data_IF_466099079703
#
_entry.id   IF_466099079703
#
_cell.length_a   1.000
_cell.length_b   1.000
_cell.length_c   1.000
_cell.angle_alpha   90.00
_cell.angle_beta   90.00
_cell.angle_gamma   90.00
#
_symmetry.space_group_name_H-M   'P 1'
#
loop_
_entity.id
_entity.type
_entity.pdbx_description
1 polymer ?
#
# COMPACT_ATOMS: atom_id res chain seq x y z
N UNK A 1 -11.63 1.62 -8.94
CA UNK A 1 -11.61 1.14 -8.01
C UNK A 1 -11.48 -0.73 -8.11
N UNK A 2 -12.12 -1.10 -8.80
CA UNK A 2 -12.21 -2.46 -9.40
C UNK A 2 -11.26 -2.80 -9.83
N UNK A 3 -10.48 -2.29 -11.04
CA UNK A 3 -8.77 -2.66 -11.14
C UNK A 3 -7.88 -2.74 -10.02
N UNK A 4 -8.08 -1.17 -9.59
CA UNK A 4 -7.39 -1.49 -7.87
C UNK A 4 -7.10 -2.92 -7.01
N UNK A 5 -8.30 -3.28 -6.83
CA UNK A 5 -8.80 -4.69 -5.89
C UNK A 5 -7.98 -5.65 -6.80
N UNK A 6 -8.11 -5.95 -8.53
CA UNK A 6 -7.41 -6.77 -8.69
C UNK A 6 -6.08 -6.87 -9.06
N UNK A 7 -5.15 -5.55 -9.02
CA UNK A 7 -4.07 -5.11 -9.08
C UNK A 7 -3.16 -5.73 -8.01
N UNK A 8 -4.15 -5.32 -6.62
CA UNK A 8 -3.98 -5.27 -5.16
C UNK A 8 -3.39 -7.25 -5.02
N UNK A 9 -4.44 -7.42 -5.36
CA UNK A 9 -4.97 -9.44 -5.71
C UNK A 9 -3.19 -9.85 -6.07
N UNK A 10 -3.41 -9.49 -7.65
CA UNK A 10 -2.25 -9.97 -8.35
C UNK A 10 -0.69 -9.74 -7.97
N UNK A 11 -0.62 -8.65 -6.80
CA UNK A 11 0.80 -8.24 -5.96
C UNK A 11 0.65 -8.44 -4.76
N UNK A 12 0.13 -9.83 -3.79
CA UNK A 12 -0.10 -9.58 -2.62
C UNK A 12 1.13 -10.53 -2.36
N UNK A 13 1.82 -11.29 -2.76
CA UNK A 13 2.90 -11.70 -2.31
C UNK A 13 4.04 -10.62 -1.87
N UNK A 14 3.62 -9.16 -2.21
CA UNK A 14 4.80 -8.04 -1.61
C UNK A 14 4.17 -7.02 -0.83
N UNK A 15 2.35 -6.81 -1.09
CA UNK A 15 1.83 -6.08 -0.72
C UNK A 15 1.18 -7.11 0.84
N UNK A 16 1.49 -7.32 1.73
CA UNK A 16 1.30 -7.31 3.07
C UNK A 16 -0.03 -7.29 3.11
N UNK A 17 -0.01 -5.86 3.77
CA UNK A 17 -1.52 -4.76 3.99
C UNK A 17 -1.54 -4.44 3.18
N UNK A 18 -2.67 -3.69 2.96
CA UNK A 18 -3.19 -2.59 2.03
C UNK A 18 -4.32 -1.51 2.55
N UNK A 19 -4.53 -0.81 3.34
CA UNK A 19 -5.73 -0.03 3.97
C UNK A 19 -5.57 0.96 3.41
N UNK A 20 -7.30 1.55 3.44
CA UNK A 20 -7.74 2.91 3.18
C UNK A 20 -7.46 3.24 4.43
N UNK A 21 -6.72 4.82 4.17
CA UNK A 21 -6.34 6.01 5.60
C UNK A 21 -8.40 6.66 5.03
N UNK A 22 -8.40 7.44 6.83
CA UNK A 22 -9.88 8.24 6.81
C UNK A 22 -9.51 8.98 8.48
N UNK A 23 -10.00 10.29 8.20
CA UNK A 23 -9.82 11.04 9.53
C UNK A 23 -10.93 10.08 10.88
N UNK A 24 -12.32 9.55 10.49
CA UNK A 24 -12.67 9.31 11.25
C UNK A 24 -13.56 7.96 10.73
N UNK A 25 -14.29 7.06 11.17
CA UNK A 25 -15.07 5.64 11.04
C UNK A 25 -15.93 5.53 9.47
N UNK A 26 -16.49 6.93 9.58
CA UNK A 26 -17.84 6.96 8.61
C UNK A 26 -17.36 7.99 7.32
N UNK A 27 -15.95 8.58 7.66
CA UNK A 27 -15.37 9.51 6.72
C UNK A 27 -15.12 9.09 5.26
N UNK A 28 -15.06 9.67 4.23
CA UNK A 28 -15.03 8.93 2.89
C UNK A 28 -13.02 8.81 2.60
N UNK A 29 -12.39 7.69 1.94
CA UNK A 29 -11.24 7.39 2.20
C UNK A 29 -10.06 8.53 1.66
N UNK A 30 -9.08 9.18 2.52
CA UNK A 30 -8.22 10.09 1.69
C UNK A 30 -7.00 9.59 1.26
N UNK A 31 -6.57 8.35 1.81
CA UNK A 31 -5.07 7.88 1.66
C UNK A 31 -5.33 6.90 1.92
N UNK A 32 -4.21 5.78 1.58
CA UNK A 32 -4.16 4.60 1.69
C UNK A 32 -2.74 4.11 2.88
N UNK A 33 -2.00 3.29 3.39
CA UNK A 33 -1.06 2.63 4.09
C UNK A 33 -0.82 1.28 3.45
N UNK A 34 0.17 0.88 2.97
CA UNK A 34 1.01 -0.11 2.91
C UNK A 34 2.34 -0.54 3.35
N UNK A 35 1.93 -1.94 3.54
CA UNK A 35 3.31 -2.64 4.14
C UNK A 35 3.79 -4.04 3.24
N UNK A 36 5.09 -2.99 2.29
CA UNK A 36 5.26 -3.79 1.32
C UNK A 36 6.45 -5.14 1.47
N UNK A 37 6.59 -5.67 1.31
CA UNK A 37 7.81 -6.43 1.47
C UNK A 37 8.37 -6.46 0.28
N UNK A 38 9.93 -6.33 0.32
CA UNK A 38 10.56 -5.94 -1.35
C UNK A 38 11.94 -5.93 -1.02
N UNK A 39 12.91 -5.95 -2.13
CA UNK A 39 14.53 -6.19 -2.02
C UNK A 39 15.15 -4.95 -1.80
N UNK A 40 14.21 -3.68 -2.37
CA UNK A 40 14.65 -1.86 -1.95
C UNK A 40 13.52 -1.13 -2.45
N UNK A 41 13.85 0.37 -1.75
CA UNK A 41 13.11 1.35 -2.13
C UNK A 41 12.31 1.22 -3.51
N UNK A 42 13.55 0.52 -4.52
CA UNK A 42 13.18 1.63 -6.00
C UNK A 42 12.52 0.25 -6.22
N UNK A 43 12.33 -0.49 -5.73
CA UNK A 43 11.37 -1.95 -6.18
C UNK A 43 10.13 -1.80 -5.96
N UNK A 44 9.61 -0.65 -4.66
CA UNK A 44 8.27 -0.40 -4.05
C UNK A 44 8.25 0.27 -5.49
N UNK A 45 8.89 1.80 -4.98
CA UNK A 45 8.67 2.52 -6.24
C UNK A 45 8.00 1.94 -7.62
N UNK A 46 8.73 0.94 -8.21
CA UNK A 46 8.22 0.51 -9.83
C UNK A 46 7.19 -0.37 -9.46
N UNK A 47 6.69 -0.90 -8.13
CA UNK A 47 5.90 -1.56 -7.96
C UNK A 47 4.29 -0.46 -7.62
N UNK A 48 4.55 0.88 -7.36
CA UNK A 48 3.58 1.76 -7.21
C UNK A 48 3.14 2.06 -8.03
N UNK A 49 3.82 2.38 -9.38
CA UNK A 49 3.87 2.92 -10.53
C UNK A 49 2.99 2.16 -11.27
N UNK A 50 2.59 1.22 -10.60
CA UNK A 50 1.84 -0.07 -11.22
C UNK A 50 0.49 -0.05 -11.22
N UNK A 51 0.10 0.44 -9.83
CA UNK A 51 -1.34 0.76 -9.38
C UNK A 51 -1.80 1.69 -10.17
N UNK A 52 -3.06 1.08 -10.04
CA UNK A 52 -4.08 1.77 -11.28
C UNK A 52 -4.77 3.30 -10.47
N UNK A 53 -4.41 3.34 -9.18
CA UNK A 53 -4.79 4.48 -8.50
C UNK A 53 -3.98 5.45 -8.69
N UNK A 54 -2.68 5.29 -8.96
CA UNK A 54 -1.33 6.13 -9.41
C UNK A 54 -1.22 6.17 -10.65
N UNK A 55 -1.60 5.66 -11.55
CA UNK A 55 -1.99 6.05 -13.26
C UNK A 55 -2.79 6.70 -13.61
N UNK A 56 -4.09 6.59 -12.94
CA UNK A 56 -5.24 7.42 -12.71
C UNK A 56 -5.29 8.88 -12.11
N UNK A 57 -4.02 9.43 -11.51
CA UNK A 57 -3.44 10.29 -10.62
C UNK A 57 -4.27 11.04 -9.34
N UNK A 58 -4.86 9.46 -9.10
CA UNK A 58 -5.83 9.42 -7.27
C UNK A 58 -4.45 9.94 -6.46
N UNK A 59 -3.46 9.61 -6.14
CA UNK A 59 -2.27 9.76 -5.73
C UNK A 59 -1.65 10.93 -5.61
N UNK A 60 -2.10 12.00 -4.93
CA UNK A 60 -1.62 13.52 -4.69
C UNK A 60 0.11 13.58 -4.04
N UNK A 61 0.48 12.23 -3.00
CA UNK A 61 1.24 12.02 -2.79
C UNK A 61 1.90 10.82 -2.52
N UNK A 62 3.04 10.74 -2.09
CA UNK A 62 3.67 9.44 -1.68
C UNK A 62 4.72 9.50 -0.95
N UNK A 63 4.77 8.61 0.43
CA UNK A 63 6.08 8.49 1.04
C UNK A 63 6.55 7.33 1.33
N UNK A 64 7.60 6.91 1.40
CA UNK A 64 8.42 5.57 1.35
C UNK A 64 9.63 5.28 2.51
N UNK A 65 8.83 4.41 3.41
CA UNK A 65 9.87 4.51 4.53
C UNK A 65 10.24 3.29 4.79
N UNK A 66 11.53 2.74 5.13
CA UNK A 66 12.13 1.47 5.59
C UNK A 66 11.16 1.51 6.93
N UNK A 67 11.30 0.24 7.21
CA UNK A 67 11.06 0.27 9.01
C UNK A 67 10.83 -1.56 8.93
N UNK A 68 11.27 -1.96 10.29
CA UNK A 68 11.44 -2.95 10.87
C UNK A 68 10.43 -3.48 11.82
N UNK A 69 9.51 -4.09 12.03
CA UNK A 69 9.25 -5.23 13.32
C UNK A 69 9.60 -4.62 14.35
N UNK A 70 8.54 -4.04 15.49
CA UNK A 70 9.05 -4.10 16.91
C UNK A 70 9.46 -5.30 17.81
N UNK A 71 8.72 -6.53 17.17
CA UNK A 71 8.87 -8.31 17.84
C UNK A 71 8.72 -9.18 16.83
N UNK A 72 9.88 -10.13 17.37
CA UNK A 72 9.68 -11.22 16.30
C UNK A 72 9.15 -12.27 15.96
N UNK A 73 7.57 -12.13 16.82
CA UNK A 73 6.42 -12.62 16.44
C UNK A 73 5.58 -12.12 15.44
N UNK A 74 4.46 -12.79 15.12
CA UNK A 74 3.48 -12.26 14.14
C UNK A 74 2.38 -11.76 15.01
N UNK A 75 1.91 -10.77 14.50
CA UNK A 75 1.43 -9.80 15.03
C UNK A 75 -0.53 -10.10 13.93
N UNK A 76 -1.48 -10.38 14.53
CA UNK A 76 -2.94 -10.39 13.69
C UNK A 76 -3.30 -8.94 13.84
N UNK A 77 -3.72 -8.37 13.01
CA UNK A 77 -4.72 -7.38 12.37
C UNK A 77 -6.09 -7.65 13.03
#
# INVERSE_FOLDING_TARGET
MEAHLQWLESVRSSVLIAVSLREHATAHPDGALWTVEAASKEAVEALLKQDPFWLEGLRQNVEIRLWRRAFDRPVTL
#
